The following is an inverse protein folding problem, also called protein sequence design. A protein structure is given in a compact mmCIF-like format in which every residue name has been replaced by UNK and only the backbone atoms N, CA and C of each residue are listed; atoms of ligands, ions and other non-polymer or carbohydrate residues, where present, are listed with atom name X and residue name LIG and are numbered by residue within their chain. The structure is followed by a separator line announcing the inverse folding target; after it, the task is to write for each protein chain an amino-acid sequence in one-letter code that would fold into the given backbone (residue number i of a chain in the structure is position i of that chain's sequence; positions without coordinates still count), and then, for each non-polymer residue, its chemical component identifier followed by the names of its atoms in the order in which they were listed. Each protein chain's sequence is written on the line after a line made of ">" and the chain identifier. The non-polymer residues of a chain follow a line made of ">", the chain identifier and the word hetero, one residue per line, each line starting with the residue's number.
data_IF_505058522122
#
_entry.id   IF_505058522122
#
_cell.length_a   1.000
_cell.length_b   1.000
_cell.length_c   1.000
_cell.angle_alpha   90.00
_cell.angle_beta   90.00
_cell.angle_gamma   90.00
#
_symmetry.space_group_name_H-M   'P 1'
#
loop_
_entity.id
_entity.type
_entity.pdbx_description
1 polymer ?
#
# COMPACT_ATOMS: atom_id res chain seq x y z
N UNK A 1 26.43 13.76 13.39
CA UNK A 1 25.29 13.66 13.72
C UNK A 1 24.42 13.70 12.28
N UNK A 2 23.38 13.21 11.89
CA UNK A 2 22.52 13.61 10.38
C UNK A 2 21.78 15.00 11.30
N UNK A 3 21.38 15.78 10.80
CA UNK A 3 20.41 16.79 10.82
C UNK A 3 19.14 16.37 11.00
N UNK A 4 18.48 16.71 12.26
CA UNK A 4 17.11 16.57 11.82
C UNK A 4 15.91 16.27 11.10
N UNK A 5 15.32 15.37 10.64
CA UNK A 5 14.60 15.40 9.46
C UNK A 5 13.61 16.63 9.71
N UNK A 6 13.47 17.24 8.47
CA UNK A 6 12.15 17.97 8.40
C UNK A 6 10.59 17.39 9.02
N UNK A 7 9.97 17.79 10.06
CA UNK A 7 9.01 17.77 10.06
C UNK A 7 7.95 17.40 9.06
N UNK A 8 7.35 16.35 8.75
CA UNK A 8 6.32 16.45 7.45
C UNK A 8 5.22 17.28 7.93
N UNK A 9 4.30 18.73 7.17
CA UNK A 9 3.85 19.23 7.20
C UNK A 9 2.13 18.46 7.58
N UNK A 10 1.60 19.14 8.59
CA UNK A 10 0.03 19.04 8.55
C UNK A 10 -0.88 18.88 7.13
N UNK A 11 -0.35 20.05 6.79
CA UNK A 11 -1.48 20.18 5.09
C UNK A 11 -0.77 18.47 4.09
N UNK A 12 -0.21 18.32 4.38
CA UNK A 12 0.57 16.90 3.26
C UNK A 12 -0.28 15.46 4.13
N UNK A 13 -0.68 15.92 5.31
CA UNK A 13 -1.05 14.39 5.71
C UNK A 13 -2.77 14.98 5.13
N UNK A 14 -3.20 15.55 5.57
CA UNK A 14 -4.73 16.34 4.68
C UNK A 14 -4.80 16.08 3.83
N UNK A 15 -3.86 16.20 3.11
CA UNK A 15 -3.82 16.09 1.44
C UNK A 15 -3.94 14.62 1.20
N UNK A 16 -2.74 13.47 1.85
CA UNK A 16 -3.05 12.30 1.80
C UNK A 16 -4.77 11.65 2.37
N UNK A 17 -5.09 12.17 3.22
CA UNK A 17 -6.54 11.94 3.17
C UNK A 17 -7.27 11.92 2.08
N UNK A 18 -7.49 13.15 1.87
CA UNK A 18 -8.36 13.65 0.23
C UNK A 18 -8.13 12.54 -1.09
N UNK A 19 -6.92 12.05 -0.68
CA UNK A 19 -6.40 11.30 -2.16
C UNK A 19 -7.12 10.17 -1.75
N UNK A 20 -7.25 9.33 -0.66
CA UNK A 20 -7.70 8.10 -0.21
C UNK A 20 -9.24 8.47 -0.29
N UNK A 21 -9.67 9.57 0.33
CA UNK A 21 -11.29 10.05 -0.43
C UNK A 21 -11.82 9.54 -1.53
N UNK A 22 -11.00 10.04 -2.53
CA UNK A 22 -11.27 10.24 -3.42
C UNK A 22 -11.04 8.70 -4.15
N UNK A 23 -10.28 8.00 -3.84
CA UNK A 23 -9.88 6.85 -4.48
C UNK A 23 -11.27 5.77 -3.81
N UNK A 24 -11.66 5.94 -2.28
CA UNK A 24 -12.87 5.16 -1.46
C UNK A 24 -14.41 5.58 -2.57
N UNK A 25 -14.52 7.02 -3.03
CA UNK A 25 -15.51 7.07 -4.25
C UNK A 25 -15.83 6.02 -4.98
N UNK A 26 -14.72 5.88 -6.01
CA UNK A 26 -15.35 5.36 -7.21
C UNK A 26 -14.77 4.01 -7.48
N UNK A 27 -14.12 3.61 -6.17
CA UNK A 27 -14.07 1.83 -6.59
C UNK A 27 -15.08 1.19 -6.07
N UNK A 28 -16.24 1.81 -5.24
CA UNK A 28 -17.29 0.68 -4.81
C UNK A 28 -17.79 -0.06 -6.05
N UNK A 29 -18.48 0.61 -6.91
CA UNK A 29 -19.21 0.02 -8.04
C UNK A 29 -18.62 -1.20 -8.98
N UNK A 30 -17.50 -1.02 -8.44
CA UNK A 30 -16.38 -1.81 -9.67
C UNK A 30 -16.69 -3.31 -8.68
N UNK A 31 -16.80 -3.25 -7.19
CA UNK A 31 -16.15 -4.29 -6.40
C UNK A 31 -17.51 -4.98 -6.09
N UNK A 32 -16.82 -6.87 -6.21
CA UNK A 32 -18.31 -7.94 -6.12
C UNK A 32 -18.62 -7.30 -7.41
N UNK A 33 -18.93 -7.58 -8.61
CA UNK A 33 -19.26 -7.55 -10.03
C UNK A 33 -18.68 -9.01 -10.75
N UNK A 34 -19.58 -9.58 -11.16
CA UNK A 34 -19.46 -10.35 -11.67
C UNK A 34 -18.16 -10.29 -12.64
N UNK A 35 -17.27 -11.10 -13.23
CA UNK A 35 -16.11 -11.29 -13.71
C UNK A 35 -16.41 -12.25 -14.86
N UNK A 36 -16.48 -11.61 -15.67
CA UNK A 36 -16.46 -12.51 -17.51
C UNK A 36 -15.78 -13.26 -17.80
N UNK A 37 -15.66 -14.45 -18.08
CA UNK A 37 -14.24 -15.36 -18.19
C UNK A 37 -14.01 -15.02 -19.86
N UNK A 38 -14.56 -14.18 -20.56
CA UNK A 38 -14.14 -13.36 -21.77
C UNK A 38 -13.67 -12.34 -21.84
N UNK A 39 -13.11 -11.84 -20.51
CA UNK A 39 -11.86 -10.66 -20.22
C UNK A 39 -10.55 -10.90 -21.01
N UNK A 40 -10.42 -10.31 -22.52
CA UNK A 40 -9.00 -10.16 -22.89
C UNK A 40 -8.34 -9.39 -21.33
N UNK A 41 -7.04 -9.69 -21.34
CA UNK A 41 -6.28 -9.16 -20.48
C UNK A 41 -6.74 -8.07 -19.93
N UNK A 42 -6.60 -7.23 -20.48
CA UNK A 42 -6.61 -5.42 -20.24
C UNK A 42 -8.06 -4.85 -19.64
N UNK A 43 -9.03 -5.57 -19.49
CA UNK A 43 -10.31 -4.89 -19.18
C UNK A 43 -11.17 -5.19 -18.19
N UNK A 44 -10.25 -6.27 -17.19
CA UNK A 44 -10.92 -6.83 -15.80
C UNK A 44 -11.75 -5.64 -15.22
N UNK A 45 -12.74 -6.11 -14.16
CA UNK A 45 -13.19 -4.88 -13.10
C UNK A 45 -12.22 -4.76 -12.45
N UNK A 46 -10.95 -5.25 -11.58
CA UNK A 46 -10.20 -4.89 -10.99
C UNK A 46 -9.44 -3.70 -11.88
N UNK A 47 -8.53 -3.85 -13.25
CA UNK A 47 -8.30 -2.83 -13.81
C UNK A 47 -9.08 -1.21 -14.08
N UNK A 48 -10.25 -1.87 -14.38
CA UNK A 48 -11.41 -0.84 -14.40
C UNK A 48 -11.07 0.25 -12.93
N UNK A 49 -11.68 -0.18 -12.16
CA UNK A 49 -11.22 -0.29 -10.72
C UNK A 49 -9.71 1.04 -10.42
N UNK A 50 -8.53 0.06 -10.77
CA UNK A 50 -7.13 0.80 -10.51
C UNK A 50 -7.52 2.18 -11.68
N UNK A 51 -7.44 1.93 -12.53
CA UNK A 51 -7.72 3.23 -13.50
C UNK A 51 -8.58 4.28 -13.01
N UNK A 52 -10.01 3.87 -12.71
CA UNK A 52 -10.71 4.95 -12.06
C UNK A 52 -10.12 5.68 -10.78
N UNK A 53 -9.59 4.69 -9.68
CA UNK A 53 -9.26 5.42 -8.86
C UNK A 53 -7.86 5.79 -8.97
N UNK A 54 -7.28 5.58 -10.00
CA UNK A 54 -5.79 6.25 -10.39
C UNK A 54 -6.37 7.65 -10.91
N UNK A 55 -6.95 7.46 -12.04
CA UNK A 55 -7.88 9.16 -12.48
C UNK A 55 -8.37 10.09 -11.14
N UNK A 56 -8.95 9.94 -10.24
CA UNK A 56 -9.54 10.54 -9.28
C UNK A 56 -8.70 11.30 -8.13
N UNK A 57 -7.10 10.34 -7.96
CA UNK A 57 -6.43 10.27 -7.07
C UNK A 57 -5.39 11.33 -8.12
N UNK A 58 -5.45 11.52 -9.20
CA UNK A 58 -4.50 12.04 -10.03
C UNK A 58 -4.92 13.46 -10.49
N UNK A 59 -6.12 13.80 -10.43
CA UNK A 59 -7.06 14.76 -10.99
C UNK A 59 -6.40 15.60 -9.40
N UNK A 60 -6.64 15.17 -8.36
CA UNK A 60 -6.31 16.34 -7.60
C UNK A 60 -4.70 16.66 -7.13
N UNK A 61 -3.75 15.98 -7.71
CA UNK A 61 -2.43 16.34 -7.80
C UNK A 61 -2.14 17.57 -8.46
N UNK A 62 -1.71 18.28 -7.98
CA UNK A 62 -0.87 19.68 -9.25
C UNK A 62 0.09 19.32 -10.35
N UNK A 63 -0.23 19.30 -11.24
CA UNK A 63 0.65 19.01 -12.64
C UNK A 63 2.07 19.18 -12.35
N UNK A 64 2.41 19.93 -11.23
CA UNK A 64 3.84 20.41 -10.95
C UNK A 64 4.50 19.22 -9.97
N UNK A 65 3.67 18.63 -9.71
CA UNK A 65 4.29 17.20 -8.27
C UNK A 65 4.30 15.82 -8.93
N UNK A 66 5.89 15.53 -9.19
CA UNK A 66 5.64 14.39 -9.26
C UNK A 66 5.11 13.07 -9.17
N UNK A 67 4.77 12.34 -9.81
CA UNK A 67 4.02 10.82 -9.16
C UNK A 67 5.07 9.99 -10.16
N UNK A 68 5.05 8.67 -8.87
CA UNK A 68 5.53 7.23 -9.27
C UNK A 68 4.33 6.59 -9.19
N UNK A 69 4.40 5.52 -9.89
CA UNK A 69 3.68 4.06 -9.85
C UNK A 69 4.26 3.18 -9.02
N UNK A 70 3.35 2.32 -8.27
CA UNK A 70 4.33 1.09 -7.55
C UNK A 70 4.90 0.56 -8.52
N UNK A 71 6.35 -0.35 -8.48
CA UNK A 71 6.37 -1.51 -9.45
C UNK A 71 6.08 -2.80 -9.36
N UNK A 72 5.27 -2.82 -8.46
CA UNK A 72 5.01 -4.47 -7.72
C UNK A 72 3.84 -5.32 -8.77
N UNK A 73 3.91 -5.19 -10.00
CA UNK A 73 2.79 -5.50 -11.37
C UNK A 73 3.31 -5.78 -12.21
N UNK A 74 3.80 -7.44 -13.01
CA UNK A 74 3.47 -7.72 -13.65
C UNK A 74 4.19 -7.58 -15.26
N UNK A 75 4.25 -6.47 -15.23
CA UNK A 75 5.40 -6.11 -16.73
C UNK A 75 7.48 -6.09 -15.98
N UNK A 76 8.02 -6.94 -16.55
CA UNK A 76 9.21 -6.97 -16.61
C UNK A 76 9.99 -5.85 -16.40
N UNK A 77 10.74 -5.47 -15.44
CA UNK A 77 11.60 -3.90 -15.38
C UNK A 77 11.99 -3.19 -16.42
N UNK A 78 10.73 -2.91 -16.85
CA UNK A 78 11.24 -1.86 -18.54
C UNK A 78 11.00 -0.26 -18.23
N UNK A 79 11.45 0.06 -17.84
CA UNK A 79 12.00 1.77 -17.97
C UNK A 79 11.17 2.58 -17.89
N UNK A 80 11.61 3.17 -15.68
CA UNK A 80 11.26 4.68 -16.45
C UNK A 80 11.03 5.54 -17.54
N UNK A 81 10.16 5.44 -17.89
CA UNK A 81 9.85 6.53 -18.83
C UNK A 81 8.82 7.46 -18.91
N UNK A 82 9.17 8.29 -18.08
CA UNK A 82 8.30 9.33 -17.78
C UNK A 82 8.75 10.35 -18.65
N UNK A 83 8.07 10.93 -19.59
CA UNK A 83 7.98 11.35 -20.95
C UNK A 83 9.13 12.84 -21.08
N UNK A 84 9.74 13.13 -21.34
CA UNK A 84 10.76 14.02 -21.69
C UNK A 84 9.68 14.64 -22.70
N UNK A 85 8.75 15.64 -22.04
CA UNK A 85 8.29 16.93 -22.72
C UNK A 85 9.13 18.32 -22.15
N UNK A 86 10.19 18.73 -23.18
CA UNK A 86 11.11 20.13 -22.76
C UNK A 86 9.93 21.48 -22.53
N UNK A 87 10.11 22.27 -21.56
CA UNK A 87 9.24 23.26 -21.00
C UNK A 87 9.55 23.63 -19.62
N UNK A 88 10.71 24.66 -19.58
CA UNK A 88 10.48 25.40 -18.54
C UNK A 88 10.79 25.16 -16.89
N UNK A 89 11.82 25.76 -16.58
CA UNK A 89 12.75 25.77 -15.07
C UNK A 89 11.50 25.95 -14.22
N UNK A 90 10.57 24.70 -13.86
CA UNK A 90 9.54 25.08 -12.54
C UNK A 90 9.86 24.29 -10.98
N UNK A 91 10.36 24.60 -10.21
CA UNK A 91 10.47 24.17 -8.93
C UNK A 91 10.50 22.59 -8.41
N UNK A 92 11.75 22.39 -8.08
CA UNK A 92 12.07 21.11 -7.63
C UNK A 92 11.25 20.66 -6.70
N UNK A 93 9.88 19.94 -7.02
CA UNK A 93 9.28 19.70 -6.15
C UNK A 93 10.12 18.54 -4.93
N UNK A 94 9.86 19.18 -3.84
CA UNK A 94 10.33 18.43 -2.46
C UNK A 94 10.01 16.95 -2.27
N UNK A 95 8.59 16.77 -2.48
CA UNK A 95 7.75 15.62 -1.90
C UNK A 95 7.49 15.06 -3.47
N UNK A 96 7.48 13.66 -3.73
CA UNK A 96 7.16 12.65 -4.17
C UNK A 96 5.87 11.52 -3.96
N UNK A 97 4.39 11.39 -4.47
CA UNK A 97 3.75 10.78 -4.37
C UNK A 97 3.44 9.34 -4.91
N UNK A 98 3.65 8.48 -4.13
CA UNK A 98 3.75 6.90 -4.47
C UNK A 98 2.16 6.44 -4.41
N UNK A 99 1.89 5.92 -5.38
CA UNK A 99 0.18 5.19 -5.62
C UNK A 99 0.18 3.84 -6.05
N UNK A 100 -0.71 3.44 -4.89
CA UNK A 100 -1.33 2.26 -5.09
C UNK A 100 -2.53 2.15 -4.99
N UNK A 101 -3.40 2.66 -5.95
CA UNK A 101 -5.08 2.22 -5.53
C UNK A 101 -5.77 0.70 -5.42
N UNK A 102 -5.37 -0.42 -5.40
CA UNK A 102 -5.90 -1.56 -4.95
C UNK A 102 -4.59 -2.33 -4.89
N UNK A 103 -4.32 -2.41 -3.52
CA UNK A 103 -2.94 -3.04 -3.23
C UNK A 103 -3.91 -4.49 -2.49
N UNK A 104 -3.60 -5.99 -2.98
CA UNK A 104 -4.63 -6.64 -2.57
C UNK A 104 -5.45 -7.09 -4.02
N UNK A 105 -5.08 -7.45 -5.41
CA UNK A 105 -5.94 -7.47 -6.56
C UNK A 105 -6.86 -8.88 -6.28
N UNK A 106 -6.31 -10.32 -5.90
CA UNK A 106 -6.97 -10.98 -5.69
C UNK A 106 -7.57 -11.18 -4.83
N UNK A 107 -7.75 -10.24 -3.50
CA UNK A 107 -8.64 -10.23 -2.58
C UNK A 107 -9.87 -9.37 -3.34
N UNK A 108 -9.68 -8.40 -4.57
CA UNK A 108 -10.56 -7.45 -5.03
C UNK A 108 -11.38 -8.31 -6.00
N UNK A 109 -10.83 -9.30 -6.81
CA UNK A 109 -11.39 -9.91 -7.84
C UNK A 109 -12.36 -10.73 -7.49
N UNK A 110 -12.00 -11.44 -6.41
CA UNK A 110 -12.62 -12.64 -5.82
C UNK A 110 -13.50 -12.28 -4.43
N UNK A 111 -14.19 -10.27 -4.47
CA UNK A 111 -14.86 -10.10 -3.61
C UNK A 111 -14.86 -10.19 -1.98
N UNK A 112 -13.40 -10.20 -1.89
CA UNK A 112 -12.99 -10.37 -0.32
C UNK A 112 -12.62 -9.20 0.03
N UNK A 113 -13.07 -8.25 1.50
CA UNK A 113 -13.24 -6.73 1.37
C UNK A 113 -11.67 -6.63 2.01
N UNK A 114 -10.58 -7.00 1.69
CA UNK A 114 -9.13 -7.04 2.69
C UNK A 114 -8.22 -5.74 2.11
N UNK A 115 -8.63 -5.39 0.66
CA UNK A 115 -7.84 -5.03 -0.61
C UNK A 115 -7.61 -3.42 0.41
N UNK A 116 -6.79 -2.78 -0.14
CA UNK A 116 -6.43 -1.26 0.24
C UNK A 116 -6.37 -0.58 -0.97
N UNK A 117 -6.34 0.84 -0.91
CA UNK A 117 -6.21 1.76 -1.61
C UNK A 117 -4.79 2.13 -0.85
N UNK A 118 -3.81 2.33 -1.21
CA UNK A 118 -2.61 2.64 -0.49
C UNK A 118 -1.59 3.85 -1.43
N UNK A 119 -1.71 4.50 -0.38
CA UNK A 119 -0.47 5.99 -1.31
C UNK A 119 0.44 6.56 0.23
N UNK A 120 1.70 6.90 -0.34
CA UNK A 120 2.65 7.13 0.16
C UNK A 120 3.25 8.78 -0.44
N UNK A 121 3.67 9.80 0.56
CA UNK A 121 4.32 10.88 0.38
C UNK A 121 5.45 10.49 0.58
N UNK A 122 6.59 10.96 -0.27
CA UNK A 122 8.16 10.61 0.31
C UNK A 122 8.85 11.96 0.14
N UNK A 123 9.93 12.01 0.87
CA UNK A 123 10.38 13.50 0.25
C UNK A 123 11.92 12.71 -0.27
N UNK A 124 12.42 13.35 -1.62
CA UNK A 124 13.25 13.32 -2.66
C UNK A 124 14.62 12.87 -2.10
N UNK A 125 15.08 13.34 -0.52
CA UNK A 125 15.90 12.93 0.10
C UNK A 125 16.12 13.20 1.67
N UNK A 126 16.68 12.29 2.26
CA UNK A 126 16.56 10.92 2.34
C UNK A 126 15.32 10.17 2.09
N UNK A 127 15.26 9.07 1.91
CA UNK A 127 13.30 8.33 1.16
C UNK A 127 12.92 7.99 2.74
N UNK A 128 12.24 9.68 3.26
CA UNK A 128 11.22 9.12 4.42
C UNK A 128 9.89 9.30 4.18
N UNK A 129 9.35 7.90 4.30
CA UNK A 129 7.78 7.41 3.97
C UNK A 129 6.74 8.25 5.00
N UNK A 130 5.96 8.10 4.30
CA UNK A 130 4.49 8.41 5.13
C UNK A 130 3.52 7.55 4.81
N UNK A 131 3.02 6.56 4.99
CA UNK A 131 1.81 5.26 4.21
C UNK A 131 0.70 5.85 5.09
N UNK A 132 0.11 6.15 4.40
CA UNK A 132 -1.76 6.44 4.17
C UNK A 132 -2.38 4.86 3.88
N UNK A 133 -3.41 4.58 4.30
CA UNK A 133 -3.59 3.16 3.56
C UNK A 133 -5.43 3.11 3.96
N UNK A 134 -6.20 2.95 3.33
CA UNK A 134 -7.42 3.07 3.74
C UNK A 134 -8.18 1.79 3.56
N UNK A 135 -9.28 0.90 3.77
CA UNK A 135 -9.85 -0.14 3.00
C UNK A 135 -11.55 0.51 2.71
N UNK A 136 -12.26 -0.63 2.39
CA UNK A 136 -13.58 -0.19 1.98
C UNK A 136 -14.42 -0.45 3.67
N UNK A 137 -13.83 -1.09 4.31
CA UNK A 137 -14.08 -1.20 5.80
C UNK A 137 -13.84 0.54 6.28
N UNK A 138 -14.40 1.27 6.66
CA UNK A 138 -14.21 2.64 7.17
C UNK A 138 -12.98 2.62 7.95
N UNK A 139 -11.86 1.57 7.89
CA UNK A 139 -10.58 1.79 8.49
C UNK A 139 -9.07 2.57 7.88
N UNK A 140 -8.58 3.42 8.17
CA UNK A 140 -7.56 3.48 7.78
C UNK A 140 -6.95 4.23 8.56
N UNK A 141 -5.64 3.43 8.52
CA UNK A 141 -4.08 3.77 8.94
C UNK A 141 -3.05 4.92 8.46
N UNK A 142 -2.69 5.75 9.24
CA UNK A 142 -1.56 6.59 8.81
C UNK A 142 -0.65 6.59 9.77
N UNK A 143 0.44 6.25 8.79
CA UNK A 143 1.59 6.40 9.33
C UNK A 143 2.45 7.70 8.94
N UNK A 144 2.94 8.33 9.77
CA UNK A 144 4.04 9.79 9.50
C UNK A 144 5.06 9.69 10.29
N UNK A 145 6.57 10.17 9.48
CA UNK A 145 7.16 10.27 10.53
C UNK A 145 7.54 11.10 11.41
N UNK A 146 8.06 10.21 12.73
CA UNK A 146 8.26 11.18 13.62
C UNK A 146 6.60 11.49 14.71
N UNK A 147 5.96 10.73 14.06
CA UNK A 147 4.25 10.81 14.72
C UNK A 147 3.69 9.22 14.92
N UNK A 148 3.19 9.34 16.27
CA UNK A 148 2.49 7.96 16.54
C UNK A 148 1.73 7.57 14.92
N UNK A 149 1.40 6.37 14.32
CA UNK A 149 0.50 5.51 13.71
C UNK A 149 -1.04 5.78 14.24
N UNK A 150 -1.47 6.31 13.82
CA UNK A 150 -3.27 6.58 13.87
C UNK A 150 -4.05 4.73 13.08
N UNK A 151 -5.18 4.92 13.35
CA UNK A 151 -5.88 3.80 13.04
C UNK A 151 -7.18 4.52 13.29
N UNK A 152 -8.07 4.93 12.46
CA UNK A 152 -8.96 5.72 12.36
C UNK A 152 -8.94 7.21 13.37
N UNK A 153 -7.91 7.66 13.26
CA UNK A 153 -7.34 8.80 14.14
C UNK A 153 -6.78 8.82 15.38
N UNK A 154 -7.26 7.30 15.90
CA UNK A 154 -6.87 6.78 17.39
C UNK A 154 -5.25 6.55 17.24
N UNK A 155 -4.39 6.74 18.01
CA UNK A 155 -2.68 6.09 18.02
C UNK A 155 -3.12 4.87 18.63
N UNK A 156 -2.15 4.25 17.78
CA UNK A 156 -1.72 2.64 17.68
C UNK A 156 -0.75 2.05 18.04
N UNK A 157 -0.34 0.87 18.54
CA UNK A 157 0.97 0.70 18.38
C UNK A 157 0.83 -0.99 18.50
N UNK A 158 2.24 -1.22 18.11
CA UNK A 158 2.40 -2.87 18.06
C UNK A 158 2.36 -3.12 19.48
N UNK A 159 2.12 -4.61 19.49
CA UNK A 159 2.18 -5.83 20.79
C UNK A 159 3.79 -6.23 20.58
N UNK A 160 4.17 -6.37 22.41
CA UNK A 160 5.30 -7.13 22.15
C UNK A 160 5.09 -8.66 21.75
N UNK A 161 6.36 -8.85 21.83
CA UNK A 161 6.40 -10.57 21.62
C UNK A 161 7.45 -11.36 21.84
N UNK A 162 7.60 -11.93 22.90
CA UNK A 162 9.29 -12.34 23.58
C UNK A 162 9.52 -13.48 22.40
N UNK A 163 8.84 -14.31 22.03
CA UNK A 163 8.98 -15.47 21.24
C UNK A 163 8.93 -15.67 20.38
N UNK A 164 9.07 -16.38 19.37
CA UNK A 164 8.33 -17.50 17.98
C UNK A 164 7.46 -17.51 17.90
N UNK A 165 7.26 -18.70 19.20
CA UNK A 165 6.23 -19.32 19.34
C UNK A 165 5.46 -19.19 19.93
N UNK A 166 4.83 -17.42 20.34
CA UNK A 166 3.53 -16.72 20.73
C UNK A 166 3.73 -15.97 19.44
N UNK A 167 4.07 -16.13 18.74
CA UNK A 167 3.74 -15.20 17.49
C UNK A 167 2.44 -15.68 16.37
N UNK A 168 1.56 -14.74 16.08
CA UNK A 168 0.63 -15.23 15.12
C UNK A 168 1.69 -14.63 13.91
N UNK A 169 1.60 -15.22 12.42
CA UNK A 169 1.95 -14.79 11.55
C UNK A 169 1.04 -14.77 10.63
N UNK A 170 1.74 -13.95 9.06
CA UNK A 170 0.54 -14.13 8.05
C UNK A 170 1.48 -13.52 6.85
N UNK A 171 1.22 -14.45 5.89
CA UNK A 171 1.88 -14.29 4.45
C UNK A 171 0.32 -13.87 3.51
N UNK A 172 0.81 -13.32 2.35
CA UNK A 172 -1.01 -13.35 1.59
C UNK A 172 -0.75 -14.80 0.55
N UNK A 173 0.00 -15.74 0.45
CA UNK A 173 0.05 -17.03 -0.03
C UNK A 173 1.47 -17.55 0.42
N UNK A 174 1.22 -18.82 0.92
CA UNK A 174 2.63 -19.78 0.79
C UNK A 174 3.46 -19.81 -0.72
N UNK A 175 2.61 -19.81 -1.80
CA UNK A 175 3.29 -20.31 -3.30
C UNK A 175 4.17 -18.80 -3.51
N UNK A 176 4.09 -17.84 -2.73
CA UNK A 176 5.05 -16.55 -3.41
C UNK A 176 6.51 -16.47 -2.96
N UNK A 177 6.99 -17.70 -2.18
CA UNK A 177 8.20 -18.42 -1.91
C UNK A 177 8.58 -20.02 -2.85
N UNK A 178 8.86 -19.59 -3.46
CA UNK A 178 9.98 -20.36 -4.41
C UNK A 178 11.49 -20.57 -3.57
N UNK A 179 11.72 -22.02 -3.72
CA UNK A 179 13.26 -22.05 -3.46
C UNK A 179 13.81 -21.60 -1.93
N UNK A 180 14.88 -21.05 -1.86
CA UNK A 180 15.46 -21.09 -0.78
C UNK A 180 14.54 -20.02 0.10
N UNK A 181 13.98 -18.94 -0.34
CA UNK A 181 12.74 -18.33 0.47
C UNK A 181 11.44 -19.49 1.19
N UNK A 182 11.33 -20.34 0.31
CA UNK A 182 10.20 -21.05 1.21
C UNK A 182 10.89 -21.89 2.00
N UNK A 183 11.83 -22.64 2.44
CA UNK A 183 12.66 -22.85 3.32
C UNK A 183 12.49 -22.11 4.49
N UNK A 184 12.89 -20.98 4.22
CA UNK A 184 12.88 -20.02 5.03
C UNK A 184 11.62 -19.49 5.76
N UNK A 185 10.30 -19.60 4.89
CA UNK A 185 9.46 -19.60 5.53
C UNK A 185 8.24 -20.53 5.78
N UNK A 186 8.91 -21.92 5.74
CA UNK A 186 8.69 -23.03 6.34
C UNK A 186 9.14 -22.89 8.10
N UNK A 187 10.59 -22.56 7.61
CA UNK A 187 10.83 -23.04 9.42
C UNK A 187 10.47 -21.74 10.22
N UNK A 188 9.96 -20.56 9.79
CA UNK A 188 9.97 -19.79 10.56
C UNK A 188 8.07 -20.08 10.60
N UNK A 189 7.21 -20.82 9.91
CA UNK A 189 5.71 -21.47 9.95
C UNK A 189 6.19 -22.66 10.99
N UNK A 190 7.14 -23.35 10.99
CA UNK A 190 7.36 -24.18 12.11
C UNK A 190 7.37 -23.81 13.47
N UNK A 191 8.13 -22.68 13.57
CA UNK A 191 8.32 -21.56 14.84
C UNK A 191 7.33 -21.17 15.70
N UNK A 192 6.74 -20.39 14.91
CA UNK A 192 5.40 -19.19 15.28
C UNK A 192 4.31 -20.38 15.97
N UNK A 193 3.27 -19.61 16.60
CA UNK A 193 1.80 -19.99 17.29
C UNK A 193 1.18 -20.54 16.12
N UNK A 194 0.61 -19.80 14.99
CA UNK A 194 -0.07 -19.90 13.72
C UNK A 194 0.31 -19.47 13.16
N UNK A 195 0.63 -19.47 11.78
CA UNK A 195 0.19 -18.77 10.44
C UNK A 195 -0.85 -18.79 10.05
N UNK A 196 -1.08 -17.53 9.45
CA UNK A 196 -2.50 -17.47 8.40
C UNK A 196 -1.99 -16.89 7.19
N UNK A 197 -3.01 -16.54 6.52
CA UNK A 197 -2.81 -16.47 5.03
C UNK A 197 -3.96 -14.83 4.52
N UNK A 198 -3.69 -15.04 3.01
CA UNK A 198 -4.53 -14.29 2.29
C UNK A 198 -5.18 -12.64 2.54
N UNK A 199 -4.43 -11.97 3.46
CA UNK A 199 -5.26 -10.41 3.41
C UNK A 199 -3.80 -9.23 3.34
N UNK A 200 -2.98 -9.49 2.17
CA UNK A 200 -1.60 -8.61 1.66
C UNK A 200 -1.82 -7.53 2.83
N UNK A 201 -1.89 -6.05 2.49
CA UNK A 201 -1.57 -5.02 3.58
C UNK A 201 -2.16 -5.07 4.15
N UNK A 202 -3.37 -5.96 4.73
CA UNK A 202 -4.22 -5.37 5.72
C UNK A 202 -3.41 -6.22 6.71
N UNK A 203 -2.90 -7.13 6.62
CA UNK A 203 -1.99 -7.96 7.42
C UNK A 203 -1.05 -6.86 8.31
N UNK A 204 -0.55 -5.75 7.92
CA UNK A 204 0.31 -4.43 7.72
C UNK A 204 -0.81 -3.71 9.01
N UNK A 205 -1.87 -3.78 8.07
CA UNK A 205 -2.58 -2.98 9.37
C UNK A 205 -2.61 -3.75 10.69
N UNK A 206 -2.70 -4.69 10.77
CA UNK A 206 -2.96 -5.63 11.94
C UNK A 206 -1.91 -5.44 12.76
N UNK A 207 -0.56 -5.68 12.19
CA UNK A 207 0.73 -5.53 13.10
C UNK A 207 0.64 -4.31 13.99
N UNK A 208 0.34 -3.26 12.87
CA UNK A 208 0.32 -2.15 13.75
C UNK A 208 -0.79 -1.77 14.68
N UNK A 209 -1.73 -2.40 14.46
CA UNK A 209 -2.84 -2.53 15.68
C UNK A 209 -2.70 -3.72 16.92
N UNK A 210 -1.27 -4.05 16.83
CA UNK A 210 -0.85 -5.35 17.91
C UNK A 210 -1.94 -6.34 17.87
N UNK A 211 -2.39 -6.59 17.07
CA UNK A 211 -3.51 -7.45 16.71
C UNK A 211 -2.26 -9.13 16.31
N UNK A 212 -1.63 -8.93 15.20
CA UNK A 212 -0.52 -9.68 14.75
C UNK A 212 1.07 -9.34 15.21
N UNK A 213 1.83 -10.23 15.58
CA UNK A 213 3.32 -10.08 15.56
C UNK A 213 3.78 -9.87 14.39
N UNK A 214 4.01 -10.74 13.16
CA UNK A 214 5.02 -10.45 12.15
C UNK A 214 4.29 -10.97 10.83
N UNK A 215 5.16 -10.10 9.96
CA UNK A 215 4.35 -10.39 8.37
C UNK A 215 5.40 -10.41 7.79
N UNK A 216 5.62 -12.04 6.75
CA UNK A 216 6.65 -11.95 5.65
C UNK A 216 6.21 -11.28 4.69
N UNK A 217 7.24 -11.19 3.81
CA UNK A 217 6.47 -10.75 2.35
C UNK A 217 7.60 -10.50 1.25
N UNK A 218 7.72 -11.77 -0.19
CA UNK A 218 9.06 -11.59 -0.85
C UNK A 218 9.22 -10.03 -1.40
N UNK A 219 10.52 -9.62 -1.22
CA UNK A 219 10.72 -8.10 -1.94
C UNK A 219 10.47 -8.50 -3.01
#
# INVERSE_FOLDING_TARGET
>A
MPAPSPAVPDHLVQFAHRLADAAREVVPPFFRRPISIELKADESPVTAADRAAEEAITALIPRRVPRARHPGRGAGAAGARGGGGGGEEGAVCEWVWVVDPIDGTASFITGKPLFRHAHRAAARRPPRAGRAGAARAAERWVGVHGRPTTFNGLPVATRRCAALRDAYVYTTSPDLFPGASGEAFRAVKGGARKANYGCDCYAFGLVALGCVTWRWSSA
#
